data_IF_765983308949
#
_entry.id   IF_765983308949
#
_cell.length_a   1.000
_cell.length_b   1.000
_cell.length_c   1.000
_cell.angle_alpha   90.00
_cell.angle_beta   90.00
_cell.angle_gamma   90.00
#
_symmetry.space_group_name_H-M   'P 1'
#
loop_
_entity.id
_entity.type
_entity.pdbx_description
1 polymer ?
#
# COMPACT_ATOMS: atom_id res chain seq x y z
N UNK A 1 -48.99 19.74 -66.61
CA UNK A 1 -48.66 18.88 -66.02
C UNK A 1 -47.72 18.97 -64.31
N UNK A 2 -47.54 19.45 -63.39
CA UNK A 2 -46.55 19.39 -62.53
C UNK A 2 -46.46 18.62 -61.70
N UNK A 3 -45.09 18.45 -61.61
CA UNK A 3 -44.92 17.47 -60.42
C UNK A 3 -44.38 17.82 -59.39
N UNK A 4 -44.97 18.12 -58.24
CA UNK A 4 -44.76 18.16 -56.74
C UNK A 4 -43.31 17.08 -56.36
N UNK A 5 -42.46 17.45 -55.89
CA UNK A 5 -41.43 16.41 -55.17
C UNK A 5 -41.67 16.49 -53.60
N UNK A 6 -41.70 15.68 -52.81
CA UNK A 6 -41.83 16.01 -51.49
C UNK A 6 -40.32 16.03 -50.65
N UNK A 7 -40.32 17.43 -49.59
CA UNK A 7 -39.12 17.82 -49.17
C UNK A 7 -39.18 16.62 -47.57
N UNK A 8 -38.09 15.89 -47.87
CA UNK A 8 -37.67 15.10 -46.61
C UNK A 8 -37.23 16.24 -45.06
N UNK A 9 -38.05 15.72 -44.47
CA UNK A 9 -37.99 16.52 -43.11
C UNK A 9 -36.45 16.18 -42.02
N UNK A 10 -35.33 16.86 -42.45
CA UNK A 10 -34.27 16.12 -41.71
C UNK A 10 -34.63 16.70 -40.31
N UNK A 11 -35.20 15.91 -39.57
CA UNK A 11 -35.34 16.34 -38.15
C UNK A 11 -33.98 15.72 -37.47
N UNK A 12 -33.17 16.90 -37.46
CA UNK A 12 -31.54 16.44 -36.13
C UNK A 12 -32.18 15.36 -34.91
N UNK A 13 -32.04 14.62 -34.84
CA UNK A 13 -31.87 13.90 -33.29
C UNK A 13 -31.03 14.50 -32.51
N UNK A 14 -30.82 15.31 -31.35
CA UNK A 14 -30.54 15.80 -30.59
C UNK A 14 -30.07 14.88 -29.48
N UNK A 15 -28.85 14.01 -29.78
CA UNK A 15 -27.95 13.07 -28.60
C UNK A 15 -28.36 13.76 -27.62
N UNK A 16 -29.18 12.96 -26.68
CA UNK A 16 -29.22 12.98 -25.08
C UNK A 16 -27.58 13.39 -24.64
N UNK A 17 -27.51 14.63 -23.58
CA UNK A 17 -25.92 14.13 -23.06
C UNK A 17 -25.72 12.94 -22.34
N UNK A 18 -24.66 12.28 -22.76
CA UNK A 18 -24.69 11.03 -21.75
C UNK A 18 -24.21 11.49 -20.24
N UNK A 19 -25.05 11.22 -19.23
CA UNK A 19 -24.79 11.62 -18.05
C UNK A 19 -22.82 10.69 -17.87
N UNK A 20 -22.49 11.91 -17.77
CA UNK A 20 -20.75 11.62 -16.74
C UNK A 20 -21.61 10.48 -15.87
N UNK A 21 -20.66 9.22 -15.78
CA UNK A 21 -20.65 8.34 -15.16
C UNK A 21 -20.56 8.93 -13.71
N UNK A 22 -21.51 8.72 -12.77
CA UNK A 22 -21.25 8.46 -11.01
C UNK A 22 -20.05 7.86 -10.84
N UNK A 23 -19.15 8.59 -10.05
CA UNK A 23 -18.06 7.85 -9.08
C UNK A 23 -18.72 6.70 -8.07
N UNK A 24 -18.50 5.86 -7.58
CA UNK A 24 -18.46 4.91 -6.55
C UNK A 24 -17.39 4.86 -5.52
N UNK A 25 -17.84 4.99 -4.42
CA UNK A 25 -16.61 5.07 -3.19
C UNK A 25 -15.91 3.60 -3.77
N UNK A 26 -16.21 2.28 -4.15
CA UNK A 26 -15.16 1.22 -4.99
C UNK A 26 -14.06 1.63 -5.60
N UNK A 27 -14.70 2.73 -6.55
CA UNK A 27 -13.63 3.46 -7.52
C UNK A 27 -12.92 4.34 -6.65
N UNK A 28 -12.88 4.82 -5.41
CA UNK A 28 -12.39 5.68 -4.56
C UNK A 28 -11.12 4.94 -4.00
N UNK A 29 -11.84 3.83 -3.62
CA UNK A 29 -11.21 3.00 -2.66
C UNK A 29 -9.96 2.21 -3.44
N UNK A 30 -10.03 1.72 -4.97
CA UNK A 30 -9.72 1.02 -5.87
C UNK A 30 -8.48 2.21 -6.16
N UNK A 31 -8.47 3.04 -6.62
CA UNK A 31 -7.18 4.53 -6.52
C UNK A 31 -6.47 4.56 -5.78
N UNK A 32 -7.38 4.58 -3.88
CA UNK A 32 -6.55 4.49 -3.20
C UNK A 32 -5.27 3.86 -2.74
N UNK A 33 -5.70 2.55 -3.14
CA UNK A 33 -5.55 1.24 -2.90
C UNK A 33 -4.08 0.89 -4.23
N UNK A 34 -4.32 1.95 -5.50
CA UNK A 34 -3.35 1.84 -6.36
C UNK A 34 -2.10 2.94 -5.92
N UNK A 35 -2.64 3.44 -5.32
CA UNK A 35 -1.70 4.56 -4.75
C UNK A 35 -0.61 4.44 -3.30
N UNK A 36 -1.50 4.03 -2.72
CA UNK A 36 -0.86 2.71 -1.30
C UNK A 36 -0.96 2.01 -1.22
N UNK A 37 -0.89 0.46 -1.24
CA UNK A 37 -1.58 -0.83 -1.34
C UNK A 37 -1.45 -0.57 -0.45
N UNK A 38 -2.93 -1.63 0.37
CA UNK A 38 -3.15 -1.48 1.97
C UNK A 38 -2.76 -3.02 2.05
N UNK A 39 -2.63 -4.11 1.56
CA UNK A 39 -1.61 -5.08 1.88
C UNK A 39 -0.40 -4.58 2.12
N UNK A 40 0.22 -3.51 1.61
CA UNK A 40 1.63 -3.69 2.60
C UNK A 40 1.46 -2.39 4.10
N UNK A 41 -0.13 -2.08 4.56
CA UNK A 41 0.41 -2.22 5.94
C UNK A 41 0.42 -2.66 6.78
N UNK A 42 1.10 -2.54 7.96
CA UNK A 42 1.39 -3.19 9.06
C UNK A 42 0.23 -4.29 9.84
N UNK A 43 0.76 -5.30 10.12
CA UNK A 43 -0.39 -6.33 10.01
C UNK A 43 -1.35 -6.07 11.54
N UNK A 44 -0.84 -5.21 12.59
CA UNK A 44 -1.65 -4.56 13.33
C UNK A 44 -2.53 -3.32 12.58
N UNK A 45 -2.71 -2.60 11.74
CA UNK A 45 -3.15 -1.39 11.24
C UNK A 45 -4.79 -1.83 10.95
N UNK A 46 -5.49 -1.01 10.75
CA UNK A 46 -6.58 -0.73 9.88
C UNK A 46 -6.83 -0.14 9.03
N UNK A 47 -6.83 -0.26 7.87
CA UNK A 47 -6.72 0.63 6.66
C UNK A 47 -7.77 0.09 5.40
N UNK A 48 -7.73 0.88 4.56
CA UNK A 48 -9.24 0.57 3.54
C UNK A 48 -10.16 1.05 3.89
N UNK A 49 -11.91 0.98 3.32
CA UNK A 49 -12.90 1.22 3.90
C UNK A 49 -13.60 0.48 5.07
N UNK A 50 -13.37 1.90 5.77
CA UNK A 50 -13.45 1.70 7.52
C UNK A 50 -15.19 1.46 7.92
N UNK A 51 -16.06 2.59 7.30
CA UNK A 51 -17.11 2.35 7.42
C UNK A 51 -17.68 2.81 6.01
N UNK A 52 -19.27 2.33 5.77
CA UNK A 52 -20.10 3.27 4.58
C UNK A 52 -20.27 1.75 3.87
N UNK A 53 -20.17 1.57 2.23
CA UNK A 53 -20.38 1.15 1.42
C UNK A 53 -19.50 1.30 0.05
N UNK A 54 -19.07 0.27 -0.62
CA UNK A 54 -18.55 0.72 -2.10
C UNK A 54 -19.76 1.09 -3.06
N UNK A 55 -20.73 0.78 -3.01
CA UNK A 55 -21.56 1.04 -4.27
C UNK A 55 -22.00 2.62 -4.11
N UNK A 56 -22.02 3.15 -2.86
CA UNK A 56 -22.32 4.44 -2.39
C UNK A 56 -21.92 5.20 -3.72
N UNK A 57 -22.43 6.61 -3.80
CA UNK A 57 -21.80 7.95 -4.30
C UNK A 57 -20.93 8.68 -4.24
N UNK A 58 -19.74 8.84 -4.67
CA UNK A 58 -18.23 9.19 -4.53
C UNK A 58 -18.65 10.64 -5.23
N UNK A 59 -19.28 12.19 -5.35
CA UNK A 59 -18.78 13.24 -5.69
C UNK A 59 -17.74 14.22 -4.66
N UNK A 60 -17.75 14.13 -3.90
CA UNK A 60 -16.89 15.28 -3.03
C UNK A 60 -16.54 14.37 -1.82
N UNK A 61 -14.69 14.25 -1.85
CA UNK A 61 -14.23 13.60 -0.94
C UNK A 61 -13.55 15.12 -0.04
N UNK A 62 -13.45 14.63 1.22
CA UNK A 62 -12.62 15.40 2.34
C UNK A 62 -11.47 14.58 2.75
N UNK A 63 -10.36 15.47 2.68
CA UNK A 63 -9.54 15.06 3.30
C UNK A 63 -8.98 15.16 4.95
N UNK A 64 -8.26 14.93 5.88
CA UNK A 64 -7.83 15.07 6.58
C UNK A 64 -6.72 13.70 7.61
N UNK A 65 -6.37 14.64 8.23
CA UNK A 65 -4.91 13.47 9.13
C UNK A 65 -6.29 12.89 10.22
N UNK A 66 -6.88 13.30 11.14
CA UNK A 66 -7.82 12.88 12.15
C UNK A 66 -9.31 13.30 11.87
N UNK A 67 -10.10 12.31 12.18
CA UNK A 67 -11.51 12.25 12.54
C UNK A 67 -11.98 12.83 13.57
N UNK A 68 -11.89 14.36 13.52
CA UNK A 68 -11.96 14.92 15.09
C UNK A 68 -13.79 15.74 15.26
N UNK A 69 -14.30 15.66 15.55
CA UNK A 69 -16.00 16.73 15.59
C UNK A 69 -15.62 17.72 15.02
N UNK A 70 -14.60 18.64 15.17
CA UNK A 70 -14.61 19.79 13.87
C UNK A 70 -14.96 19.30 12.64
N UNK A 71 -14.31 17.99 12.47
CA UNK A 71 -13.73 17.56 11.03
C UNK A 71 -15.39 17.06 10.17
N UNK A 72 -15.80 16.12 11.49
CA UNK A 72 -17.34 15.50 11.36
C UNK A 72 -18.18 16.42 10.74
N UNK A 73 -18.10 17.55 11.74
CA UNK A 73 -19.17 18.84 11.64
C UNK A 73 -18.89 19.24 10.33
N UNK A 74 -17.52 19.76 9.91
CA UNK A 74 -17.16 19.93 8.59
C UNK A 74 -17.69 19.10 7.64
N UNK A 75 -17.27 17.95 7.57
CA UNK A 75 -18.12 17.08 6.44
C UNK A 75 -19.32 16.85 6.19
N UNK A 76 -20.09 16.46 7.08
CA UNK A 76 -22.17 16.77 7.16
C UNK A 76 -22.30 18.42 6.77
N UNK A 77 -21.51 19.80 7.15
CA UNK A 77 -21.83 20.81 6.88
C UNK A 77 -21.96 20.71 5.24
N UNK A 78 -20.48 20.50 4.70
CA UNK A 78 -20.54 20.61 3.40
C UNK A 78 -21.10 19.43 2.40
N UNK A 79 -21.64 18.76 3.39
CA UNK A 79 -22.38 17.15 2.24
C UNK A 79 -21.12 16.47 1.39
N UNK A 80 -19.96 15.81 2.11
CA UNK A 80 -19.14 15.31 1.36
C UNK A 80 -20.05 13.69 1.36
N UNK A 81 -19.49 13.33 0.71
CA UNK A 81 -19.94 11.62 0.36
C UNK A 81 -19.03 10.84 1.17
N UNK A 82 -17.44 11.11 0.71
CA UNK A 82 -16.19 10.17 1.19
C UNK A 82 -15.29 11.32 2.34
N UNK A 83 -15.17 10.70 3.52
CA UNK A 83 -14.12 11.15 3.95
C UNK A 83 -12.78 10.22 3.69
N UNK A 84 -11.40 10.38 3.54
CA UNK A 84 -10.50 9.86 3.56
C UNK A 84 -9.49 10.60 4.60
N UNK A 85 -9.13 9.57 5.66
CA UNK A 85 -8.40 9.95 6.77
C UNK A 85 -7.11 9.82 6.35
N UNK A 86 -5.91 10.11 7.27
CA UNK A 86 -4.92 9.37 7.22
C UNK A 86 -4.84 8.38 8.31
N UNK A 87 -5.50 8.57 9.85
CA UNK A 87 -5.20 7.93 11.11
C UNK A 87 -6.65 7.35 10.91
N UNK A 88 -6.55 5.97 10.63
CA UNK A 88 -8.07 4.94 11.28
C UNK A 88 -8.98 5.56 12.28
N UNK A 89 -10.04 5.86 12.27
CA UNK A 89 -11.01 5.92 13.32
C UNK A 89 -11.53 5.05 14.34
N UNK A 90 -11.57 3.41 13.42
CA UNK A 90 -11.59 2.38 14.37
C UNK A 90 -10.18 1.49 14.37
N UNK A 91 -9.57 1.82 15.10
CA UNK A 91 -8.05 1.11 15.48
C UNK A 91 -8.37 -0.06 16.38
N UNK A 92 -7.75 -0.80 16.02
CA UNK A 92 -7.66 -1.88 17.11
C UNK A 92 -6.49 -2.45 16.95
N UNK A 93 -5.55 -1.78 17.56
CA UNK A 93 -4.28 -1.68 17.84
C UNK A 93 -4.02 -3.25 18.77
N UNK A 94 -2.73 -3.52 18.57
CA UNK A 94 -2.56 -4.88 19.48
C UNK A 94 -1.50 -4.21 20.84
N UNK A 95 -2.24 -4.74 22.05
CA UNK A 95 -1.46 -4.76 23.20
C UNK A 95 -0.43 -5.69 23.78
N UNK A 96 0.76 -5.53 22.87
CA UNK A 96 1.48 -6.64 23.00
C UNK A 96 1.19 -7.90 22.04
N UNK A 97 1.19 -8.92 22.19
CA UNK A 97 1.20 -10.07 20.92
C UNK A 97 -0.28 -10.47 21.38
N UNK A 98 -1.53 -9.96 21.84
CA UNK A 98 -3.14 -9.96 21.60
C UNK A 98 -3.18 -8.86 20.75
N UNK A 99 -4.41 -9.46 19.91
CA UNK A 99 -5.80 -8.25 19.57
C UNK A 99 -6.36 -7.52 20.13
N UNK A 100 -6.46 -6.34 20.41
CA UNK A 100 -7.37 -5.58 21.01
C UNK A 100 -8.51 -5.95 20.48
N UNK A 101 -9.55 -6.34 21.79
CA UNK A 101 -10.98 -6.44 21.66
C UNK A 101 -11.79 -5.69 20.56
N UNK A 102 -12.46 -5.96 19.58
CA UNK A 102 -12.64 -4.62 18.25
C UNK A 102 -13.79 -4.16 18.92
N UNK A 103 -14.75 -2.96 18.32
CA UNK A 103 -15.43 -2.13 18.30
C UNK A 103 -16.28 -2.60 19.65
N UNK A 104 -16.36 -2.36 20.75
CA UNK A 104 -17.04 -2.65 21.62
C UNK A 104 -18.84 -1.84 21.67
N UNK A 105 -18.88 -0.82 21.12
CA UNK A 105 -19.65 -0.11 20.91
C UNK A 105 -19.77 1.38 19.86
N UNK A 106 -20.56 1.41 19.00
CA UNK A 106 -20.78 2.88 18.23
C UNK A 106 -21.95 3.75 18.47
N UNK A 107 -21.65 4.18 19.05
CA UNK A 107 -22.94 5.49 19.69
C UNK A 107 -22.23 6.66 20.24
N UNK A 108 -23.04 8.30 19.81
CA UNK A 108 -22.67 8.84 19.99
C UNK A 108 -22.10 9.22 21.32
N UNK A 109 -22.09 8.86 22.73
CA UNK A 109 -21.54 8.62 23.67
C UNK A 109 -19.96 7.97 23.63
N UNK A 110 -19.95 7.45 22.83
CA UNK A 110 -18.29 6.78 22.58
C UNK A 110 -17.50 7.70 22.56
N UNK A 111 -16.45 7.45 23.86
CA UNK A 111 -15.38 8.29 23.38
C UNK A 111 -13.96 7.94 22.50
N UNK A 112 -13.97 9.14 21.86
CA UNK A 112 -12.98 8.88 20.72
C UNK A 112 -13.66 8.81 19.10
N UNK A 113 -12.90 8.87 17.91
CA UNK A 113 -13.30 8.92 16.83
C UNK A 113 -14.76 8.41 16.33
N UNK A 114 -14.53 6.98 17.06
CA UNK A 114 -15.69 6.15 16.79
C UNK A 114 -17.32 6.44 17.02
N UNK A 115 -17.25 7.30 17.96
CA UNK A 115 -17.92 8.34 18.63
C UNK A 115 -19.32 8.93 17.41
N UNK A 116 -18.17 9.03 16.46
CA UNK A 116 -19.03 10.14 15.49
C UNK A 116 -18.88 9.23 14.06
N UNK A 117 -19.05 8.00 14.33
CA UNK A 117 -19.66 7.31 12.90
C UNK A 117 -21.02 6.80 13.05
N UNK A 118 -21.57 6.89 13.97
CA UNK A 118 -23.57 7.08 13.72
C UNK A 118 -23.77 8.23 12.65
N UNK A 119 -23.52 9.36 13.23
CA UNK A 119 -24.02 10.80 12.48
C UNK A 119 -23.63 10.32 11.07
N UNK A 120 -22.27 10.15 10.38
CA UNK A 120 -21.40 10.46 9.54
C UNK A 120 -22.30 9.17 8.32
N UNK A 121 -22.59 7.70 8.87
CA UNK A 121 -23.22 6.80 8.39
C UNK A 121 -24.69 7.28 8.13
N UNK A 122 -25.76 7.85 9.25
CA UNK A 122 -27.20 8.49 8.91
C UNK A 122 -26.56 9.50 7.12
N UNK A 123 -25.71 10.05 7.42
CA UNK A 123 -25.83 11.25 6.45
C UNK A 123 -25.24 10.30 5.12
N UNK A 124 -24.87 9.20 5.34
CA UNK A 124 -24.28 8.34 3.76
C UNK A 124 -22.83 8.60 3.69
N UNK A 125 -21.90 9.10 4.27
CA UNK A 125 -20.34 9.43 4.38
C UNK A 125 -19.97 8.14 4.93
N UNK A 126 -19.07 7.58 3.71
CA UNK A 126 -18.21 6.75 4.02
C UNK A 126 -16.69 7.24 3.93
N UNK A 127 -16.14 6.49 5.18
CA UNK A 127 -15.08 6.65 5.61
C UNK A 127 -13.72 5.52 5.49
N UNK A 128 -12.67 6.15 4.57
CA UNK A 128 -11.62 5.37 4.17
C UNK A 128 -9.82 5.96 4.98
N UNK A 129 -8.74 5.04 5.36
CA UNK A 129 -8.13 5.08 5.78
C UNK A 129 -6.95 4.83 5.62
N UNK A 130 -5.76 5.47 4.85
CA UNK A 130 -4.62 5.12 4.72
C UNK A 130 -3.85 4.46 5.23
N UNK A 131 -3.25 5.50 6.94
CA UNK A 131 -1.86 5.43 7.69
C UNK A 131 -0.77 4.51 6.85
N UNK A 132 -0.65 3.43 7.48
CA UNK A 132 0.92 2.70 7.42
C UNK A 132 0.71 2.19 6.19
N UNK A 133 -0.56 2.06 5.49
CA UNK A 133 0.28 1.62 3.65
C UNK A 133 0.74 2.79 3.10
N UNK A 134 0.14 4.07 3.43
CA UNK A 134 0.65 5.43 2.63
C UNK A 134 2.39 5.69 3.48
N UNK A 135 2.69 5.22 4.23
CA UNK A 135 3.76 5.31 5.15
C UNK A 135 4.93 4.62 4.41
N UNK A 136 4.36 3.22 3.62
CA UNK A 136 4.89 2.30 3.63
C UNK A 136 5.37 2.62 1.84
N UNK A 137 4.70 3.05 1.38
CA UNK A 137 4.18 3.00 -0.70
C UNK A 137 5.45 3.96 -1.02
N UNK A 138 5.88 3.86 -2.50
CA UNK A 138 6.72 4.87 -3.12
C UNK A 138 5.85 6.22 -3.22
N UNK A 139 6.88 6.74 -2.98
CA UNK A 139 5.84 8.41 -3.06
C UNK A 139 4.59 8.63 -1.97
N UNK A 140 4.64 7.83 -0.87
CA UNK A 140 4.22 7.96 0.54
C UNK A 140 4.41 8.90 1.35
N UNK A 141 4.24 9.06 2.19
CA UNK A 141 4.21 10.41 3.26
C UNK A 141 6.07 10.28 3.88
N UNK A 142 6.93 9.44 4.05
CA UNK A 142 8.13 9.47 4.07
C UNK A 142 8.96 10.23 3.09
N UNK A 143 8.39 9.76 1.55
CA UNK A 143 9.05 10.34 0.34
C UNK A 143 8.77 11.61 0.24
N UNK A 144 7.58 12.09 0.47
CA UNK A 144 7.39 13.60 0.51
C UNK A 144 8.16 14.41 1.74
N UNK A 145 8.06 13.79 2.63
CA UNK A 145 9.40 14.71 3.47
C UNK A 145 10.68 14.48 2.88
N UNK A 146 11.01 13.67 2.24
CA UNK A 146 12.64 13.61 1.67
C UNK A 146 12.32 14.60 0.54
N UNK A 147 11.75 14.34 -0.04
CA UNK A 147 11.65 15.39 -1.91
C UNK A 147 11.87 16.84 -1.70
N UNK A 148 11.67 17.46 -0.29
CA UNK A 148 12.04 18.69 -0.07
C UNK A 148 13.57 18.71 0.08
N UNK A 149 14.37 17.97 -0.11
CA UNK A 149 16.30 17.65 -0.05
C UNK A 149 16.61 17.17 -1.26
N UNK A 150 15.74 16.89 -2.17
CA UNK A 150 15.78 16.41 -3.68
C UNK A 150 17.13 15.27 -3.59
N UNK A 151 17.10 14.41 -2.94
CA UNK A 151 17.77 12.97 -2.45
C UNK A 151 18.27 12.68 -4.06
N UNK A 152 19.73 12.29 -4.21
CA UNK A 152 20.05 11.48 -5.43
C UNK A 152 19.72 10.06 -5.62
N UNK A 153 19.20 9.15 -4.26
CA UNK A 153 19.01 8.15 -4.11
C UNK A 153 18.23 8.10 -2.74
N UNK A 154 17.01 7.20 -2.89
CA UNK A 154 16.37 6.16 -1.86
C UNK A 154 16.10 5.22 -1.37
N UNK A 155 16.22 4.58 -0.06
CA UNK A 155 15.74 3.16 -0.17
C UNK A 155 14.74 3.34 1.21
N UNK A 156 14.29 2.07 1.35
CA UNK A 156 13.72 2.31 2.88
C UNK A 156 14.41 2.27 4.28
N UNK A 157 13.79 2.96 5.52
CA UNK A 157 14.69 2.59 6.52
C UNK A 157 14.52 1.07 6.79
N UNK A 158 13.42 0.65 6.99
CA UNK A 158 13.57 -0.85 7.18
C UNK A 158 11.99 -1.39 6.23
N UNK A 159 12.90 -2.51 4.71
CA UNK A 159 12.42 -2.93 4.06
C UNK A 159 10.50 -3.70 5.28
N UNK A 160 9.78 -3.27 4.15
CA UNK A 160 8.36 -4.04 4.34
C UNK A 160 8.76 -5.96 3.50
N UNK A 161 8.88 -7.15 4.05
CA UNK A 161 9.53 -8.40 4.07
C UNK A 161 8.22 -8.95 4.01
N UNK A 162 7.13 -9.16 2.71
CA UNK A 162 6.08 -10.33 3.18
C UNK A 162 6.33 -11.27 2.67
N UNK A 163 6.57 -12.26 3.98
CA UNK A 163 6.52 -13.43 3.73
C UNK A 163 5.38 -14.44 3.00
N UNK A 164 5.76 -14.77 1.93
CA UNK A 164 4.68 -15.95 0.63
C UNK A 164 3.97 -14.60 0.30
N UNK A 165 4.62 -13.87 -0.93
CA UNK A 165 4.11 -13.26 -1.49
C UNK A 165 4.49 -14.05 -2.65
N UNK A 166 5.10 -14.53 -2.66
CA UNK A 166 5.76 -15.51 -4.12
C UNK A 166 6.11 -16.64 -3.35
N UNK A 167 6.10 -17.37 -4.57
CA UNK A 167 5.77 -19.07 -4.31
C UNK A 167 6.82 -19.56 -4.85
N UNK A 168 7.73 -20.60 -4.55
CA UNK A 168 8.51 -21.28 -6.01
C UNK A 168 7.54 -22.39 -5.97
N UNK A 169 6.67 -22.64 -6.99
CA UNK A 169 6.17 -23.82 -7.53
C UNK A 169 7.60 -24.71 -8.29
N UNK A 170 7.02 -25.99 -7.95
CA UNK A 170 7.94 -27.21 -8.24
C UNK A 170 7.23 -28.15 -8.74
N UNK A 171 7.15 -28.32 -10.78
CA UNK A 171 6.44 -29.79 -10.58
C UNK A 171 7.25 -30.72 -11.65
N UNK A 172 6.73 -31.98 -11.56
CA UNK A 172 7.49 -33.05 -12.28
C UNK A 172 6.45 -33.39 -13.16
N UNK A 173 7.18 -33.36 -14.60
CA UNK A 173 6.73 -33.34 -15.67
C UNK A 173 7.15 -34.37 -16.89
N UNK A 174 6.63 -34.79 -17.73
CA UNK A 174 7.56 -36.06 -18.60
C UNK A 174 8.05 -35.26 -19.65
N UNK A 175 8.95 -35.11 -20.23
CA UNK A 175 10.04 -34.59 -20.92
C UNK A 175 9.64 -33.28 -22.03
N UNK A 176 8.72 -34.52 -22.83
CA UNK A 176 7.86 -33.79 -23.97
C UNK A 176 6.41 -32.86 -24.21
N UNK A 177 6.55 -32.74 -22.63
CA UNK A 177 5.35 -32.00 -21.94
C UNK A 177 5.80 -30.33 -21.25
N UNK A 178 6.65 -30.55 -21.19
CA UNK A 178 7.81 -29.40 -20.24
C UNK A 178 7.13 -27.94 -21.06
N UNK A 179 7.26 -27.92 -22.70
CA UNK A 179 7.52 -26.32 -22.72
C UNK A 179 6.13 -26.27 -23.18
N UNK A 180 4.89 -27.23 -23.21
CA UNK A 180 3.37 -26.72 -23.07
C UNK A 180 3.08 -26.24 -21.61
N UNK A 181 4.09 -27.03 -20.95
CA UNK A 181 3.27 -27.14 -19.44
C UNK A 181 3.62 -25.22 -18.88
N UNK A 182 4.94 -24.90 -18.96
CA UNK A 182 5.47 -23.73 -18.97
C UNK A 182 4.97 -22.29 -19.38
N UNK A 183 4.61 -22.57 -20.46
CA UNK A 183 3.82 -21.78 -21.53
C UNK A 183 2.25 -21.35 -20.99
N UNK A 184 1.51 -22.61 -21.04
CA UNK A 184 0.22 -22.88 -20.00
C UNK A 184 0.10 -22.18 -18.44
N UNK A 185 1.39 -22.20 -17.76
CA UNK A 185 1.64 -21.54 -16.06
C UNK A 185 1.77 -20.40 -16.28
N UNK A 186 2.52 -19.84 -17.69
CA UNK A 186 3.12 -18.17 -17.44
C UNK A 186 2.03 -17.49 -18.11
N UNK A 187 1.54 -18.19 -18.82
CA UNK A 187 0.05 -17.24 -18.96
C UNK A 187 -1.09 -17.06 -17.89
N UNK A 188 -0.75 -17.74 -16.86
CA UNK A 188 -1.62 -17.42 -15.83
C UNK A 188 -0.74 -16.26 -14.72
N UNK A 189 1.01 -15.67 -15.29
CA UNK A 189 1.39 -15.25 -14.51
C UNK A 189 2.55 -15.64 -13.83
N UNK A 190 3.14 -16.71 -13.67
CA UNK A 190 4.36 -17.51 -13.47
C UNK A 190 5.55 -17.29 -13.97
N UNK A 191 6.49 -17.33 -13.37
CA UNK A 191 7.52 -17.09 -14.22
C UNK A 191 8.18 -15.92 -14.26
N UNK A 192 7.70 -14.58 -13.61
CA UNK A 192 8.04 -13.35 -14.03
C UNK A 192 9.24 -12.78 -13.15
N UNK A 193 10.09 -12.33 -13.20
CA UNK A 193 11.20 -12.02 -12.62
C UNK A 193 11.72 -10.56 -12.69
N UNK A 194 11.25 -9.69 -12.10
CA UNK A 194 11.64 -8.17 -12.77
C UNK A 194 10.95 -7.81 -14.34
N UNK A 195 11.50 -7.82 -15.16
CA UNK A 195 11.45 -7.07 -16.63
C UNK A 195 11.65 -8.86 -17.55
N UNK A 196 11.67 -9.98 -16.95
CA UNK A 196 11.52 -10.65 -17.58
C UNK A 196 10.48 -12.27 -17.11
N UNK A 197 10.29 -12.61 -18.45
CA UNK A 197 8.79 -13.23 -18.37
C UNK A 197 9.50 -14.82 -18.59
N UNK A 198 7.98 -15.54 -18.78
CA UNK A 198 8.90 -17.04 -18.69
C UNK A 198 9.66 -17.81 -18.08
N UNK A 199 10.27 -17.40 -17.09
CA UNK A 199 11.49 -17.38 -15.78
C UNK A 199 11.22 -18.71 -15.50
N UNK A 200 11.90 -20.22 -16.03
CA UNK A 200 11.87 -21.34 -15.45
C UNK A 200 13.59 -22.04 -14.91
N UNK A 201 13.55 -22.90 -14.70
CA UNK A 201 14.53 -23.86 -13.89
C UNK A 201 14.23 -25.22 -14.33
N UNK A 202 14.81 -25.64 -14.88
CA UNK A 202 14.86 -27.48 -15.29
C UNK A 202 15.55 -28.49 -14.82
N UNK A 203 15.37 -29.23 -14.38
CA UNK A 203 16.31 -30.47 -13.90
C UNK A 203 15.43 -31.91 -14.51
N UNK A 204 16.54 -33.09 -15.31
CA UNK A 204 16.28 -33.85 -15.65
C UNK A 204 16.30 -34.88 -14.32
N UNK A 205 15.52 -35.88 -14.25
CA UNK A 205 15.15 -36.56 -13.07
C UNK A 205 14.63 -37.70 -13.00
N UNK A 206 14.41 -38.83 -12.44
CA UNK A 206 13.75 -39.97 -12.55
C UNK A 206 12.83 -40.07 -10.99
N UNK A 207 11.07 -39.80 -11.34
CA UNK A 207 10.02 -39.96 -10.38
C UNK A 207 10.18 -42.00 -9.90
N UNK A 208 8.84 -41.71 -9.02
CA UNK A 208 8.95 -43.24 -8.82
C UNK A 208 7.39 -43.10 -7.99
N UNK A 209 6.37 -43.96 -8.84
CA UNK A 209 5.14 -43.68 -8.47
C UNK A 209 4.76 -45.30 -8.43
N UNK A 210 3.47 -45.88 -7.51
CA UNK A 210 2.52 -47.19 -7.09
C UNK A 210 1.34 -46.75 -7.52
N UNK A 211 0.29 -46.63 -8.91
CA UNK A 211 -0.76 -46.66 -8.46
C UNK A 211 -1.55 -47.95 -8.17
N UNK A 212 -2.82 -47.34 -7.57
CA UNK A 212 -3.53 -48.46 -6.87
C UNK A 212 -4.42 -49.23 -7.75
N UNK A 213 -5.89 -49.79 -7.77
CA UNK A 213 -6.52 -50.55 -8.84
C UNK A 213 -7.83 -49.75 -9.48
N UNK A 214 -7.52 -48.77 -8.84
CA UNK A 214 -8.00 -47.91 -9.54
C UNK A 214 -8.06 -46.11 -10.20
N UNK A 215 -6.57 -46.56 -10.31
CA UNK A 215 -6.07 -45.33 -11.14
C UNK A 215 -5.64 -45.67 -12.15
N UNK A 216 -5.14 -44.18 -13.06
CA UNK A 216 -4.82 -44.46 -14.31
C UNK A 216 -3.90 -43.67 -15.00
N UNK A 217 -2.75 -44.62 -14.31
CA UNK A 217 -1.67 -43.87 -15.28
C UNK A 217 -1.33 -43.42 -16.49
N UNK A 218 -0.98 -42.20 -16.39
CA UNK A 218 -0.85 -42.02 -17.75
C UNK A 218 0.59 -42.90 -18.66
N UNK A 219 1.61 -43.58 -17.49
CA UNK A 219 2.30 -44.30 -17.63
C UNK A 219 3.23 -44.87 -17.09
N UNK A 220 3.19 -46.67 -17.28
CA UNK A 220 3.44 -47.69 -16.48
C UNK A 220 2.87 -48.30 -16.25
N UNK A 221 2.19 -49.28 -15.38
CA UNK A 221 1.07 -50.15 -15.13
C UNK A 221 0.41 -50.02 -13.48
N UNK A 222 -0.39 -50.81 -13.30
CA UNK A 222 -1.09 -50.35 -11.60
C UNK A 222 -0.23 -51.59 -11.03
N UNK A 223 -0.54 -51.58 -9.84
CA UNK A 223 -0.14 -52.43 -8.46
C UNK A 223 1.57 -52.45 -8.39
N UNK A 224 1.86 -51.81 -9.84
CA UNK A 224 3.75 -52.33 -9.91
C UNK A 224 4.28 -50.72 -9.41
N UNK A 225 5.83 -50.77 -8.98
CA UNK A 225 6.25 -49.48 -8.93
C UNK A 225 7.51 -49.17 -10.45
N UNK A 226 6.53 -48.18 -10.38
CA UNK A 226 7.30 -47.66 -11.67
C UNK A 226 7.94 -46.46 -11.78
N UNK A 227 9.14 -46.44 -12.59
CA UNK A 227 9.77 -44.97 -12.59
C UNK A 227 9.61 -44.07 -14.07
N UNK A 228 9.84 -43.07 -14.11
CA UNK A 228 9.46 -42.46 -15.16
C UNK A 228 10.38 -41.14 -14.86
N UNK A 229 11.01 -41.26 -16.64
CA UNK A 229 11.97 -40.06 -16.83
C UNK A 229 11.01 -38.73 -16.68
N UNK A 230 11.23 -38.28 -15.86
CA UNK A 230 10.35 -36.48 -15.62
C UNK A 230 11.63 -35.40 -15.90
N UNK A 231 10.88 -33.94 -15.75
CA UNK A 231 11.45 -33.28 -15.85
C UNK A 231 10.85 -32.33 -14.48
N UNK A 232 12.21 -31.81 -13.43
CA UNK A 232 11.88 -31.08 -12.72
C UNK A 232 11.87 -29.41 -12.94
N UNK A 233 10.55 -28.93 -13.15
CA UNK A 233 10.53 -27.55 -13.44
C UNK A 233 10.02 -26.65 -12.32
N UNK A 234 10.55 -25.73 -12.22
CA UNK A 234 10.54 -24.94 -11.26
C UNK A 234 10.09 -23.51 -11.88
N UNK A 235 9.11 -22.99 -11.03
CA UNK A 235 8.83 -21.17 -11.33
C UNK A 235 8.40 -20.49 -10.50
N UNK A 236 8.97 -19.14 -10.08
CA UNK A 236 8.40 -18.25 -8.98
C UNK A 236 6.92 -17.65 -9.74
N UNK A 237 6.17 -17.98 -8.62
CA UNK A 237 4.49 -17.53 -8.72
C UNK A 237 3.91 -16.58 -7.78
N UNK A 238 3.11 -15.25 -7.92
CA UNK A 238 3.30 -14.26 -7.48
C UNK A 238 1.83 -14.85 -6.62
N UNK A 239 1.95 -14.92 -4.98
CA UNK A 239 0.75 -15.28 -4.45
C UNK A 239 -0.64 -14.73 -4.95
N UNK A 240 -0.99 -13.65 -5.68
CA UNK A 240 -2.12 -13.49 -6.28
C UNK A 240 -2.55 -14.30 -7.64
N UNK A 241 -1.51 -14.67 -8.07
CA UNK A 241 -1.85 -15.51 -9.24
C UNK A 241 -1.84 -17.11 -9.15
N UNK A 242 -1.33 -17.71 -7.69
CA UNK A 242 -1.41 -18.65 -7.27
C UNK A 242 -2.49 -19.65 -7.93
N UNK A 243 -3.63 -19.39 -7.50
CA UNK A 243 -4.87 -20.40 -7.62
C UNK A 243 -5.33 -20.22 -9.37
N UNK A 244 -4.95 -19.41 -9.76
CA UNK A 244 -4.97 -19.34 -11.94
C UNK A 244 -3.53 -20.59 -12.15
N UNK A 245 -2.84 -20.40 -11.57
CA UNK A 245 -1.56 -21.46 -11.92
C UNK A 245 -1.90 -22.52 -11.57
N UNK A 246 -2.32 -22.62 -10.29
CA UNK A 246 -2.45 -24.82 -10.09
C UNK A 246 -3.64 -25.01 -10.97
N UNK A 247 -5.13 -23.90 -11.09
CA UNK A 247 -5.44 -24.71 -12.12
C UNK A 247 -5.11 -25.20 -13.45
N UNK A 248 -4.23 -24.04 -14.00
CA UNK A 248 -3.98 -24.83 -15.09
C UNK A 248 -3.13 -25.27 -15.55
N UNK A 249 -1.96 -26.23 -14.25
CA UNK A 249 -1.09 -27.25 -13.99
C UNK A 249 -2.07 -28.42 -13.83
N UNK A 250 -3.21 -28.61 -13.50
CA UNK A 250 -3.91 -29.63 -13.78
C UNK A 250 -4.49 -29.99 -14.55
N UNK A 251 -5.05 -29.01 -15.58
CA UNK A 251 -5.63 -28.67 -17.02
C UNK A 251 -4.97 -28.73 -18.09
N UNK A 252 -3.66 -28.76 -17.83
CA UNK A 252 -2.40 -29.28 -18.72
C UNK A 252 -1.42 -30.12 -18.37
N UNK A 253 -1.60 -30.45 -17.42
CA UNK A 253 -0.43 -32.02 -16.90
C UNK A 253 -1.07 -33.38 -17.47
N UNK A 254 -0.55 -34.00 -17.97
CA UNK A 254 -0.98 -35.34 -18.94
C UNK A 254 -1.37 -36.60 -17.59
N UNK A 255 -0.73 -36.45 -16.56
CA UNK A 255 -1.12 -36.98 -15.11
C UNK A 255 -2.29 -36.74 -14.41
N UNK A 256 -2.86 -37.72 -14.06
CA UNK A 256 -3.98 -37.81 -13.28
C UNK A 256 -3.89 -37.28 -11.98
N UNK A 257 -3.03 -37.33 -11.12
CA UNK A 257 -2.32 -36.15 -10.38
C UNK A 257 -1.22 -35.74 -10.45
N UNK A 258 -0.64 -34.50 -10.68
CA UNK A 258 0.30 -34.29 -11.07
C UNK A 258 1.45 -33.85 -9.50
N UNK A 259 2.41 -34.53 -9.53
CA UNK A 259 3.19 -34.10 -8.18
C UNK A 259 3.46 -32.81 -8.54
N UNK A 260 3.32 -31.84 -7.54
CA UNK A 260 3.94 -30.50 -7.21
C UNK A 260 3.85 -29.99 -5.94
N UNK A 261 4.95 -29.24 -5.61
CA UNK A 261 5.50 -28.25 -4.27
C UNK A 261 4.69 -26.70 -4.51
N UNK A 262 4.96 -26.41 -3.39
CA UNK A 262 4.64 -25.07 -2.89
C UNK A 262 5.30 -24.17 -2.05
N UNK A 263 6.78 -23.85 -2.06
CA UNK A 263 7.66 -23.46 -0.94
C UNK A 263 7.62 -22.06 -1.27
N UNK A 264 6.81 -21.38 0.16
CA UNK A 264 6.53 -19.92 0.32
C UNK A 264 8.12 -19.00 0.20
N UNK A 265 8.13 -18.01 -0.56
CA UNK A 265 9.69 -17.41 -0.65
C UNK A 265 9.78 -16.00 -0.03
N UNK A 266 10.81 -15.91 0.56
CA UNK A 266 10.80 -14.75 1.63
C UNK A 266 11.45 -13.69 0.78
N UNK A 267 10.76 -12.24 0.40
CA UNK A 267 11.54 -11.52 -0.25
C UNK A 267 12.59 -10.63 0.10
N UNK A 268 13.68 -10.81 -0.61
CA UNK A 268 15.22 -10.17 -0.05
C UNK A 268 14.80 -8.68 -0.28
N UNK A 269 15.27 -8.16 1.62
CA UNK A 269 14.95 -6.74 1.90
C UNK A 269 15.73 -6.00 0.96
N UNK A 270 17.23 -6.16 0.19
CA UNK A 270 17.66 -5.52 -0.66
C UNK A 270 17.07 -4.73 -1.77
N UNK A 271 16.16 -5.68 -2.24
CA UNK A 271 15.26 -5.31 -3.57
C UNK A 271 13.76 -4.88 -3.42
N UNK A 272 13.27 -4.51 -1.73
CA UNK A 272 12.28 -4.07 -1.38
C UNK A 272 11.91 -2.35 -2.20
N UNK A 273 11.48 -1.83 -2.83
CA UNK A 273 11.07 -0.36 -3.29
C UNK A 273 10.16 0.11 -1.93
N UNK A 274 9.55 -0.82 -1.37
CA UNK A 274 8.40 -0.43 -0.30
C UNK A 274 8.71 -0.54 1.12
N UNK A 275 8.69 0.24 2.28
CA UNK A 275 8.73 -0.10 3.47
C UNK A 275 8.59 1.10 5.00
N UNK A 276 8.81 1.17 5.91
CA UNK A 276 8.86 1.95 6.93
C UNK A 276 9.87 3.00 6.83
N UNK A 277 9.28 4.22 6.67
CA UNK A 277 10.25 5.51 6.75
C UNK A 277 11.37 5.54 5.40
N UNK A 278 12.21 6.30 5.39
CA UNK A 278 13.35 6.86 3.88
C UNK A 278 14.49 7.08 4.29
N UNK A 279 15.38 6.45 3.86
CA UNK A 279 16.72 7.15 4.13
C UNK A 279 16.94 7.57 2.45
N UNK A 280 17.41 8.98 2.25
CA UNK A 280 17.14 9.55 1.22
C UNK A 280 19.30 10.46 1.42
N UNK A 281 19.95 9.63 0.17
CA UNK A 281 21.40 10.39 -0.07
C UNK A 281 21.54 11.72 -0.38
N UNK A 282 21.84 12.62 -0.08
CA UNK A 282 22.63 13.90 -0.50
C UNK A 282 23.75 14.10 -1.56
N UNK A 283 23.38 14.77 -2.66
CA UNK A 283 24.49 14.70 -3.58
C UNK A 283 25.53 15.52 -3.15
N UNK A 284 25.56 16.41 -1.88
CA UNK A 284 26.59 16.72 -1.25
C UNK A 284 26.19 16.82 0.72
N UNK A 285 27.20 16.70 1.29
CA UNK A 285 26.87 16.83 2.61
C UNK A 285 26.19 18.29 2.69
N UNK A 286 25.17 18.26 3.32
CA UNK A 286 24.57 19.50 3.70
C UNK A 286 24.85 20.18 5.62
N UNK A 287 25.09 21.36 6.31
CA UNK A 287 24.19 21.34 7.71
C UNK A 287 23.04 21.40 7.75
N UNK A 288 23.26 20.36 9.21
CA UNK A 288 21.68 20.64 9.68
C UNK A 288 20.46 22.14 9.54
N UNK A 289 21.28 22.81 9.81
CA UNK A 289 20.58 24.45 9.93
C UNK A 289 19.90 24.62 8.56
N UNK A 290 21.06 24.26 7.63
CA UNK A 290 20.40 24.55 6.44
C UNK A 290 19.68 23.47 5.74
N UNK A 291 19.74 22.45 6.01
CA UNK A 291 18.14 21.09 6.06
C UNK A 291 17.25 21.44 6.45
N UNK A 292 16.80 22.17 7.93
CA UNK A 292 15.74 22.81 8.41
C UNK A 292 15.26 24.21 7.96
N UNK A 293 16.03 24.76 7.51
CA UNK A 293 15.46 25.69 6.73
C UNK A 293 15.14 25.88 5.69
N UNK A 294 15.12 24.57 4.79
CA UNK A 294 14.56 24.18 3.56
C UNK A 294 13.29 23.49 3.71
N UNK A 295 13.38 22.91 5.10
CA UNK A 295 11.93 22.18 5.40
C UNK A 295 11.33 22.92 6.11
N UNK A 296 11.48 23.92 6.55
CA UNK A 296 10.43 25.11 6.98
C UNK A 296 9.57 25.67 6.58
N UNK A 297 10.02 25.50 4.51
CA UNK A 297 8.85 26.11 4.01
C UNK A 297 7.77 25.22 3.44
N UNK A 298 8.24 23.54 3.74
CA UNK A 298 6.90 22.64 3.54
C UNK A 298 6.64 22.16 4.94
N UNK A 299 7.00 22.03 6.14
CA UNK A 299 6.75 21.14 7.58
C UNK A 299 6.42 22.76 8.62
N UNK A 300 5.57 22.31 9.20
CA UNK A 300 5.52 23.60 10.48
C UNK A 300 6.09 23.26 11.76
N UNK A 301 7.70 24.38 12.07
CA UNK A 301 8.54 23.52 13.12
C UNK A 301 8.23 24.01 14.21
N UNK A 302 7.21 24.71 14.78
CA UNK A 302 7.00 25.76 15.61
C UNK A 302 6.51 24.91 17.24
N UNK A 303 6.64 23.61 16.80
CA UNK A 303 6.69 22.89 18.22
C UNK A 303 7.98 21.67 18.03
N UNK A 304 8.77 21.91 16.87
CA UNK A 304 10.03 21.11 16.42
C UNK A 304 10.70 21.02 17.79
N UNK A 305 11.55 20.08 18.33
CA UNK A 305 12.52 19.73 19.14
C UNK A 305 13.91 19.08 18.31
N UNK A 306 14.94 19.15 18.87
CA UNK A 306 15.70 18.76 18.57
C UNK A 306 16.92 17.56 19.30
N UNK A 307 17.18 16.36 18.93
CA UNK A 307 18.41 15.84 19.77
C UNK A 307 19.68 15.70 19.01
N UNK A 308 20.82 16.06 19.75
CA UNK A 308 22.46 16.47 19.14
C UNK A 308 22.46 17.66 18.45
N UNK A 309 23.55 17.64 17.30
CA UNK A 309 24.24 19.20 16.85
C UNK A 309 23.60 19.23 15.63
N UNK A 310 23.37 20.12 15.56
CA UNK A 310 22.90 20.65 13.66
C UNK A 310 23.52 21.34 13.23
N UNK A 311 24.21 21.83 13.91
CA UNK A 311 26.07 22.44 13.19
C UNK A 311 26.84 21.38 12.41
N UNK A 312 26.72 20.41 12.66
CA UNK A 312 27.28 19.03 11.95
C UNK A 312 26.62 19.17 10.36
N UNK A 313 27.56 18.35 9.71
CA UNK A 313 26.85 18.18 8.63
C UNK A 313 26.66 16.94 7.75
N UNK A 314 25.45 16.58 7.13
CA UNK A 314 25.15 14.82 6.99
C UNK A 314 25.25 14.81 5.52
N UNK A 315 25.34 13.64 5.07
CA UNK A 315 25.51 13.09 4.35
C UNK A 315 24.27 12.58 3.52
N UNK A 316 23.15 12.39 4.33
CA UNK A 316 21.65 11.47 3.84
C UNK A 316 20.63 12.30 4.99
N UNK A 317 19.05 12.08 4.69
CA UNK A 317 18.68 12.38 5.90
C UNK A 317 17.73 10.97 5.57
N UNK A 318 17.20 10.84 6.90
CA UNK A 318 16.32 9.68 7.23
C UNK A 318 14.89 10.57 7.46
N UNK A 319 13.57 10.25 6.68
CA UNK A 319 12.36 10.55 7.48
C UNK A 319 11.54 9.20 7.60
N UNK A 320 11.25 9.44 9.40
CA UNK A 320 10.37 8.48 9.66
C UNK A 320 8.89 9.08 10.15
N UNK A 321 8.19 9.93 9.38
CA UNK A 321 7.19 10.46 9.89
C UNK A 321 5.98 9.47 11.24
N UNK A 322 5.21 10.41 11.71
CA UNK A 322 4.72 9.88 13.22
C UNK A 322 5.41 9.35 13.63
N UNK A 323 4.88 8.12 14.70
CA UNK A 323 5.89 7.41 16.01
C UNK A 323 6.76 6.28 15.38
N UNK A 324 7.91 6.27 15.27
CA UNK A 324 8.80 5.44 14.65
C UNK A 324 9.72 5.17 15.80
N UNK A 325 10.30 3.74 15.76
CA UNK A 325 11.26 2.71 16.63
C UNK A 325 12.62 3.18 16.40
N UNK A 326 13.08 4.09 17.57
CA UNK A 326 14.21 4.64 17.42
C UNK A 326 15.72 3.46 17.31
N UNK A 327 15.40 2.57 17.46
CA UNK A 327 16.37 1.15 17.12
C UNK A 327 16.94 1.22 15.65
N UNK A 328 16.21 1.95 14.40
CA UNK A 328 16.08 1.75 13.30
C UNK A 328 17.49 2.82 12.97
N UNK A 329 17.26 3.71 14.00
CA UNK A 329 18.16 5.26 13.66
C UNK A 329 19.69 5.03 14.45
N UNK A 330 20.03 4.29 13.05
CA UNK A 330 22.01 4.04 13.79
C UNK A 330 22.79 4.95 13.21
N UNK A 331 22.82 5.51 12.13
CA UNK A 331 23.74 5.72 10.80
C UNK A 331 23.96 7.26 11.55
N UNK A 332 25.01 8.06 12.30
CA UNK A 332 25.43 9.43 12.78
C UNK A 332 25.98 10.19 11.32
N UNK A 333 25.72 9.60 10.09
CA UNK A 333 25.53 11.12 9.28
C UNK A 333 24.19 11.17 8.19
N UNK A 334 23.85 10.42 8.83
CA UNK A 334 22.06 10.87 8.63
C UNK A 334 21.11 11.77 9.59
N UNK A 335 20.86 12.83 8.94
CA UNK A 335 19.41 13.49 10.00
C UNK A 335 18.47 12.93 9.88
N UNK A 336 18.30 13.01 11.01
CA UNK A 336 16.44 12.11 11.20
C UNK A 336 16.05 12.72 11.50
N UNK A 337 14.68 13.11 10.88
CA UNK A 337 13.39 13.24 10.60
C UNK A 337 11.91 12.54 11.21
N UNK A 338 11.76 12.84 12.54
CA UNK A 338 10.53 11.83 13.27
C UNK A 338 9.39 13.07 13.78
N UNK A 339 8.42 12.43 13.69
CA UNK A 339 6.79 12.90 14.08
C UNK A 339 7.07 12.68 16.02
N UNK A 340 7.70 11.58 16.74
CA UNK A 340 7.71 11.61 17.70
C UNK A 340 8.77 10.84 18.67
N UNK A 341 9.52 11.29 19.71
CA UNK A 341 10.46 10.64 20.66
C UNK A 341 10.42 11.07 22.09
N UNK A 342 10.33 9.85 22.59
CA UNK A 342 10.32 9.48 24.13
C UNK A 342 11.81 10.03 24.93
N UNK A 343 11.97 10.63 26.09
CA UNK A 343 12.86 11.51 26.59
C UNK A 343 13.75 9.88 26.50
N UNK A 344 13.84 8.85 27.12
CA UNK A 344 15.05 7.44 26.80
C UNK A 344 15.33 7.19 25.38
N UNK A 345 14.29 7.34 24.50
CA UNK A 345 14.73 7.44 22.78
C UNK A 345 15.80 9.06 22.58
N UNK A 346 15.93 9.57 22.78
CA UNK A 346 16.59 10.84 22.71
C UNK A 346 17.71 10.26 23.67
N UNK A 347 17.88 9.83 24.86
CA UNK A 347 19.35 9.85 25.39
C UNK A 347 19.76 8.66 24.64
N UNK A 348 19.17 7.57 23.76
CA UNK A 348 19.51 6.45 23.09
C UNK A 348 20.44 6.98 21.78
N UNK A 349 19.66 8.02 21.05
CA UNK A 349 20.44 8.75 19.88
C UNK A 349 21.46 9.26 20.47
N UNK A 350 21.36 10.57 21.11
CA UNK A 350 22.38 10.84 21.77
C UNK A 350 23.86 10.09 21.94
N UNK A 351 23.88 9.05 22.59
CA UNK A 351 24.30 8.14 22.92
C UNK A 351 25.32 7.88 21.95
N UNK A 352 24.04 7.53 20.80
CA UNK A 352 24.79 6.88 19.16
C UNK A 352 25.50 7.84 18.59
N UNK A 353 25.11 8.70 18.96
CA UNK A 353 26.06 10.70 18.27
C UNK A 353 25.26 10.52 16.73
N UNK A 354 23.88 10.31 17.25
CA UNK A 354 22.54 10.55 15.85
C UNK A 354 22.01 11.94 16.49
N UNK A 355 22.19 12.83 15.12
CA UNK A 355 21.13 13.85 15.15
C UNK A 355 19.70 13.85 14.91
N UNK A 356 18.83 14.18 15.43
CA UNK A 356 17.22 13.95 15.33
C UNK A 356 16.41 15.56 15.37
N UNK A 357 15.91 15.36 14.53
CA UNK A 357 14.38 16.52 14.85
C UNK A 357 13.17 15.87 14.72
N UNK A 358 12.37 16.33 15.76
CA UNK A 358 11.30 16.09 16.04
C UNK A 358 10.52 16.86 16.00
N UNK A 359 9.51 16.27 14.74
CA UNK A 359 8.82 18.01 14.05
C UNK A 359 7.22 17.52 14.68
N UNK A 360 7.22 16.80 15.68
CA UNK A 360 5.61 16.58 16.21
C UNK A 360 4.65 15.67 14.76
N UNK A 361 3.76 14.85 15.80
CA UNK A 361 3.49 13.27 14.64
C UNK A 361 2.26 14.41 14.11
N UNK A 362 1.50 15.39 13.59
CA UNK A 362 0.81 15.88 12.86
C UNK A 362 1.47 16.38 11.53
N UNK A 363 2.57 17.23 12.67
CA UNK A 363 3.37 17.95 11.59
C UNK A 363 4.29 17.24 10.63
N UNK A 364 4.68 16.34 10.87
CA UNK A 364 5.04 15.05 9.78
C UNK A 364 4.87 14.76 9.23
N UNK A 365 2.68 14.02 9.33
CA UNK A 365 2.32 13.76 8.57
C UNK A 365 1.78 14.02 7.48
N UNK A 366 1.04 15.77 7.88
CA UNK A 366 0.45 16.70 7.11
C UNK A 366 0.64 16.83 5.86
N UNK A 367 2.16 17.05 5.55
CA UNK A 367 2.44 17.23 3.86
C UNK A 367 2.13 16.24 3.03
N UNK A 368 1.32 15.06 3.23
CA UNK A 368 1.36 14.29 2.27
C UNK A 368 -0.05 14.45 1.90
N UNK A 369 -1.32 15.32 2.62
CA UNK A 369 -2.45 15.38 1.77
C UNK A 369 -2.77 16.47 1.19
N UNK A 370 -1.86 17.90 0.56
CA UNK A 370 -2.08 18.18 -0.54
C UNK A 370 -1.70 17.25 -1.69
N UNK A 371 -0.52 16.44 -1.70
CA UNK A 371 0.24 15.69 -2.58
C UNK A 371 -1.37 14.85 -3.10
N UNK A 372 -1.35 14.24 -2.35
CA UNK A 372 -2.83 12.83 -2.22
C UNK A 372 -4.03 13.24 -2.83
N UNK A 373 -4.28 14.73 -2.39
CA UNK A 373 -5.13 15.60 -2.91
C UNK A 373 -4.83 15.32 -4.74
N UNK A 374 -3.74 16.18 -5.19
CA UNK A 374 -3.45 16.29 -6.21
C UNK A 374 -3.64 15.24 -7.06
N UNK A 375 -2.82 13.63 -6.62
CA UNK A 375 -2.98 12.66 -7.03
C UNK A 375 -4.08 12.42 -7.56
N UNK A 376 -5.57 11.88 -6.42
CA UNK A 376 -7.00 11.86 -6.28
C UNK A 376 -7.45 12.50 -7.69
N UNK A 377 -7.18 13.84 -7.40
CA UNK A 377 -8.01 15.10 -8.41
C UNK A 377 -7.61 14.38 -9.91
N UNK A 378 -6.54 14.18 -10.32
CA UNK A 378 -5.85 13.77 -11.38
C UNK A 378 -6.48 12.02 -12.26
N UNK A 379 -6.55 11.59 -11.06
CA UNK A 379 -7.03 9.58 -11.33
C UNK A 379 -8.79 9.99 -11.20
N UNK A 380 -9.30 10.87 -10.75
CA UNK A 380 -10.60 10.43 -10.42
C UNK A 380 -11.47 11.61 -11.15
N UNK A 381 -11.19 12.00 -12.10
CA UNK A 381 -11.84 13.14 -12.93
C UNK A 381 -13.66 13.13 -12.63
N UNK A 382 -14.10 13.79 -11.80
CA UNK A 382 -15.61 14.15 -11.30
C UNK A 382 -15.73 13.99 -9.95
N UNK A 383 -14.31 13.45 -9.34
CA UNK A 383 -14.55 13.75 -7.69
C UNK A 383 -13.53 14.80 -7.35
N UNK A 384 -14.67 15.81 -6.37
CA UNK A 384 -14.19 17.54 -5.80
C UNK A 384 -13.68 16.64 -4.93
N UNK A 385 -11.85 17.03 -4.57
CA UNK A 385 -11.03 16.23 -3.64
C UNK A 385 -10.96 17.55 -3.01
N UNK A 386 -11.01 18.07 -1.48
CA UNK A 386 -10.62 18.53 -0.70
C UNK A 386 -9.47 18.62 0.85
N UNK A 387 -9.13 19.69 1.18
CA UNK A 387 -8.62 18.92 2.57
C UNK A 387 -9.92 19.52 3.59
N UNK A 388 -9.31 19.30 4.37
CA UNK A 388 -10.28 19.53 5.96
C UNK A 388 -9.81 21.11 6.56
N UNK A 389 -10.97 22.30 6.84
CA UNK A 389 -10.09 23.33 7.15
C UNK A 389 -9.73 23.20 8.58
N UNK A 390 -10.89 21.69 9.25
CA UNK A 390 -10.96 22.23 10.61
C UNK A 390 -9.77 21.29 10.93
N UNK A 391 -9.01 20.59 10.02
CA UNK A 391 -7.93 19.69 10.69
C UNK A 391 -6.98 20.27 11.12
N UNK A 392 -6.33 20.41 12.25
CA UNK A 392 -5.84 21.33 13.10
C UNK A 392 -4.66 19.72 13.62
N UNK A 393 -3.49 20.62 14.45
CA UNK A 393 -2.70 19.85 15.13
C UNK A 393 -3.27 20.13 16.66
N UNK A 394 -3.28 18.74 17.16
CA UNK A 394 -3.88 18.78 18.65
C UNK A 394 -2.90 19.66 19.59
N UNK A 395 -1.74 19.51 19.32
CA UNK A 395 -0.64 20.68 20.50
C UNK A 395 -0.38 21.99 19.66
N UNK A 396 -0.08 23.11 20.22
CA UNK A 396 0.24 24.35 19.60
C UNK A 396 1.17 24.92 20.79
N UNK A 397 2.31 25.74 20.16
CA UNK A 397 3.36 26.41 20.88
C UNK A 397 3.03 27.16 22.08
N UNK A 398 3.40 26.87 23.05
CA UNK A 398 3.31 27.95 24.45
C UNK A 398 4.11 29.00 23.99
N UNK A 399 3.89 30.33 24.49
CA UNK A 399 4.62 31.59 24.14
C UNK A 399 4.58 32.34 23.11
N UNK A 400 3.74 31.98 21.93
CA UNK A 400 3.17 33.04 21.25
C UNK A 400 2.19 33.76 21.55
#
# INVERSE_FOLDING_TARGET
>A
MSSATPQADRRARRSKPTRAKQLSVGEVYAALNAIAPFENAADWDNVGLLAGRPEWPARRALLAIDLTDAVAREALRRQVDTLIVYHPPIFNGRDGARPLRGIRSVTPDTEGPTGLLPDLLAARVSILALHTALDVAVGGTNDILLDVFEPVSRRPLEPVVHEGREYKLVVFVPAAEVDRLRRALSEQGAGVIGRYSECSFELAGQGTFRGDETARPAVGRKLVLERADEIRLEMVVPRACLGAVVRALYASHSYEEPAFDLYPLDSLAGRAAVGMGRVGLLRKPQRGRALLRRLAGHVDLSCAACVGDLKRSFRSVTAAAGAFGVQAFRDPASLVLTGELKHHDALALLRRGVTAVCLGHYASERPVLPVLRARLARELKGLAVTIARADRAPFAPVGR
#
